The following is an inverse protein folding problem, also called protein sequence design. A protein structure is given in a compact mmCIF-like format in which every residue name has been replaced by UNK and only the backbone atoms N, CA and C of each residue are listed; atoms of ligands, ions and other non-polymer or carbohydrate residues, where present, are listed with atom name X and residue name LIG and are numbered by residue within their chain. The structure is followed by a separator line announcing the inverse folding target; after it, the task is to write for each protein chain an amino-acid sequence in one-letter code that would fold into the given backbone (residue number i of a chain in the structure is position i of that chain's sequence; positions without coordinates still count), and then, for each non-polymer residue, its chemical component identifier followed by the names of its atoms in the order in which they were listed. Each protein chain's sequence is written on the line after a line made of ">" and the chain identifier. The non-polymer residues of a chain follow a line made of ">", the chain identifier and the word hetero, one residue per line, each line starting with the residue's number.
data_IF_435993670390
#
_entry.id   IF_435993670390
#
_cell.length_a   1.000
_cell.length_b   1.000
_cell.length_c   1.000
_cell.angle_alpha   90.00
_cell.angle_beta   90.00
_cell.angle_gamma   90.00
#
_symmetry.space_group_name_H-M   'P 1'
#
loop_
_entity.id
_entity.type
_entity.pdbx_description
1 polymer ?
#
# COMPACT_ATOMS: atom_id res chain seq x y z
N UNK A 1 10.08 -10.56 22.01
CA UNK A 1 9.32 -12.04 22.77
C UNK A 1 9.00 -11.18 24.29
N UNK A 2 7.85 -11.29 24.78
CA UNK A 2 7.84 -10.61 26.39
C UNK A 2 7.69 -11.71 27.08
N UNK A 3 8.38 -11.60 28.50
CA UNK A 3 7.75 -12.47 29.86
C UNK A 3 8.20 -14.15 29.69
N UNK A 4 9.10 -14.41 28.41
CA UNK A 4 9.13 -15.75 28.44
C UNK A 4 11.04 -15.97 28.89
N UNK A 5 10.57 -17.52 29.63
CA UNK A 5 11.86 -17.66 29.67
C UNK A 5 13.12 -18.19 28.75
N UNK A 6 14.40 -17.63 28.68
CA UNK A 6 15.43 -17.77 27.80
C UNK A 6 15.92 -19.59 27.17
N UNK A 7 15.60 -20.14 28.18
CA UNK A 7 15.27 -21.31 27.41
C UNK A 7 13.85 -21.77 26.80
N UNK A 8 12.87 -21.24 26.78
CA UNK A 8 11.72 -21.39 25.71
C UNK A 8 12.33 -20.06 24.83
N UNK A 9 12.75 -18.96 24.86
CA UNK A 9 13.39 -18.69 23.79
C UNK A 9 13.91 -19.06 22.64
N UNK A 10 14.69 -20.01 23.38
CA UNK A 10 15.81 -20.36 22.56
C UNK A 10 15.08 -21.85 21.79
N UNK A 11 14.06 -22.60 22.43
CA UNK A 11 13.45 -23.52 21.73
C UNK A 11 12.25 -22.91 20.83
N UNK A 12 11.76 -21.91 20.87
CA UNK A 12 11.35 -20.26 19.67
C UNK A 12 12.04 -20.14 18.35
N UNK A 13 13.54 -20.16 18.91
CA UNK A 13 14.11 -19.44 17.93
C UNK A 13 14.43 -20.85 17.06
N UNK A 14 14.57 -21.79 17.80
CA UNK A 14 14.96 -23.11 17.01
C UNK A 14 14.13 -23.75 15.88
N UNK A 15 12.21 -23.02 16.26
CA UNK A 15 11.20 -24.07 15.76
C UNK A 15 11.20 -22.66 14.62
N UNK A 16 11.53 -21.10 15.08
CA UNK A 16 11.71 -20.78 13.85
C UNK A 16 12.31 -20.64 12.70
N UNK A 17 13.63 -20.89 13.09
CA UNK A 17 14.54 -21.57 12.16
C UNK A 17 14.23 -22.66 11.34
N UNK A 18 13.71 -23.22 11.61
CA UNK A 18 12.87 -24.25 10.57
C UNK A 18 11.63 -24.02 9.67
N UNK A 19 11.08 -23.15 10.04
CA UNK A 19 10.33 -22.75 8.79
C UNK A 19 10.78 -22.27 7.93
N UNK A 20 10.17 -22.59 6.55
CA UNK A 20 10.46 -22.51 5.22
C UNK A 20 10.82 -20.88 4.51
N UNK A 21 11.67 -20.82 4.27
CA UNK A 21 12.19 -19.58 3.68
C UNK A 21 12.81 -18.64 4.82
N UNK A 22 12.72 -18.78 6.19
CA UNK A 22 13.78 -18.13 7.13
C UNK A 22 15.15 -18.91 6.86
N UNK A 23 15.76 -17.40 6.30
CA UNK A 23 17.28 -18.24 6.09
C UNK A 23 18.03 -18.13 7.48
N UNK A 24 17.97 -17.13 8.37
CA UNK A 24 18.46 -16.79 9.81
C UNK A 24 18.06 -16.73 10.95
N UNK A 25 17.71 -16.76 12.05
CA UNK A 25 17.57 -16.03 12.97
C UNK A 25 18.67 -15.24 14.21
N UNK A 26 18.41 -14.33 14.16
CA UNK A 26 20.06 -13.79 15.15
C UNK A 26 19.32 -13.18 16.43
N UNK A 27 19.58 -13.79 17.30
CA UNK A 27 19.69 -13.89 18.65
C UNK A 27 21.13 -13.39 19.58
N UNK A 28 21.36 -12.70 21.01
CA UNK A 28 22.53 -12.88 21.47
C UNK A 28 23.34 -13.98 21.74
N UNK A 29 22.44 -15.60 21.36
CA UNK A 29 23.28 -16.11 21.40
C UNK A 29 23.92 -17.01 20.54
N UNK A 30 23.28 -16.08 19.28
CA UNK A 30 24.42 -15.80 18.07
C UNK A 30 25.98 -15.88 17.77
N UNK A 31 25.98 -14.99 19.10
CA UNK A 31 27.29 -14.28 18.98
C UNK A 31 28.19 -14.71 20.28
N UNK A 32 27.61 -15.10 21.37
CA UNK A 32 27.57 -15.49 22.89
C UNK A 32 27.28 -16.54 22.88
N UNK A 33 28.04 -17.61 23.68
CA UNK A 33 27.05 -18.97 24.04
C UNK A 33 26.77 -18.84 25.39
N UNK A 34 25.51 -19.30 25.03
CA UNK A 34 24.59 -19.02 26.50
C UNK A 34 24.95 -20.30 27.51
N UNK A 35 26.26 -20.92 27.68
CA UNK A 35 27.16 -21.34 28.99
C UNK A 35 27.92 -20.10 29.85
N UNK A 36 27.67 -19.03 28.54
CA UNK A 36 28.67 -18.07 29.30
C UNK A 36 27.09 -16.94 30.29
N UNK A 37 28.06 -16.81 31.81
CA UNK A 37 27.28 -15.97 32.90
C UNK A 37 26.91 -14.86 32.04
N UNK A 38 25.69 -13.95 31.84
CA UNK A 38 24.85 -13.14 31.40
C UNK A 38 25.88 -11.76 31.78
N UNK A 39 26.63 -11.57 32.87
CA UNK A 39 27.35 -10.90 33.57
C UNK A 39 28.90 -10.65 33.27
N UNK A 40 28.82 -11.95 32.06
CA UNK A 40 30.53 -11.71 31.46
C UNK A 40 30.32 -11.16 30.02
N UNK A 41 29.04 -11.12 29.31
CA UNK A 41 28.67 -10.49 28.09
C UNK A 41 29.09 -8.92 28.29
N UNK A 42 29.34 -8.33 27.07
CA UNK A 42 29.90 -6.98 26.91
C UNK A 42 28.32 -6.06 27.52
N UNK A 43 28.05 -5.56 28.48
CA UNK A 43 27.00 -4.38 28.84
C UNK A 43 25.60 -4.37 27.14
N UNK A 44 26.72 -3.56 26.47
CA UNK A 44 26.01 -3.35 25.20
C UNK A 44 25.21 -4.24 24.41
N UNK A 45 26.07 -5.69 24.19
CA UNK A 45 25.41 -6.55 23.25
C UNK A 45 24.25 -7.16 24.14
N UNK A 46 24.18 -7.44 25.25
CA UNK A 46 23.34 -7.54 26.45
C UNK A 46 22.32 -7.13 25.66
N UNK A 47 22.34 -5.36 26.50
CA UNK A 47 20.85 -4.48 26.58
C UNK A 47 20.95 -4.20 25.23
N UNK A 48 21.86 -4.32 23.64
CA UNK A 48 20.81 -4.25 22.81
C UNK A 48 19.65 -5.55 22.12
N UNK A 49 19.84 -7.03 22.29
CA UNK A 49 18.67 -7.37 22.55
C UNK A 49 17.81 -8.04 23.71
N UNK A 50 18.10 -7.35 24.53
CA UNK A 50 17.05 -7.68 26.06
C UNK A 50 17.17 -6.48 26.77
N UNK A 51 15.93 -6.37 27.12
CA UNK A 51 14.85 -5.20 28.20
C UNK A 51 14.81 -5.94 29.74
N UNK A 52 13.92 -5.76 30.69
CA UNK A 52 14.45 -6.52 31.79
C UNK A 52 12.84 -7.47 31.74
N UNK A 53 12.03 -7.29 30.69
CA UNK A 53 10.81 -8.68 30.61
C UNK A 53 10.78 -8.78 29.01
N UNK A 54 11.81 -8.19 28.20
CA UNK A 54 11.42 -8.49 26.76
C UNK A 54 13.14 -8.91 26.25
N UNK A 55 12.74 -10.25 25.17
CA UNK A 55 14.02 -9.82 24.49
C UNK A 55 13.64 -10.24 22.71
N UNK A 56 14.33 -9.37 22.16
CA UNK A 56 14.25 -9.36 20.39
C UNK A 56 15.04 -10.54 19.97
N UNK A 57 14.63 -10.89 18.69
CA UNK A 57 15.09 -11.42 17.75
C UNK A 57 14.72 -10.99 16.19
N UNK A 58 16.24 -11.31 15.34
CA UNK A 58 15.93 -10.91 14.32
C UNK A 58 15.91 -12.04 13.02
N UNK A 59 14.85 -11.79 12.71
CA UNK A 59 14.48 -13.00 11.62
C UNK A 59 14.67 -12.24 9.82
N UNK A 60 15.42 -13.39 9.67
CA UNK A 60 15.95 -13.11 8.22
C UNK A 60 15.59 -14.09 6.84
N UNK A 61 15.28 -14.00 5.84
CA UNK A 61 14.52 -14.68 4.48
C UNK A 61 15.16 -14.31 3.56
N UNK A 62 15.08 -16.01 3.02
CA UNK A 62 15.50 -16.13 1.63
C UNK A 62 15.13 -15.13 0.20
N UNK A 63 13.97 -14.72 0.28
CA UNK A 63 13.10 -14.00 -0.34
C UNK A 63 12.14 -12.84 0.00
N UNK A 64 12.10 -11.68 -0.93
CA UNK A 64 11.01 -10.75 -0.87
C UNK A 64 10.16 -10.35 -0.35
N UNK A 65 10.71 -9.10 0.75
CA UNK A 65 9.65 -8.77 1.42
C UNK A 65 7.97 -8.82 0.98
N UNK A 66 8.07 -8.84 0.00
CA UNK A 66 6.57 -8.86 -0.75
C UNK A 66 6.76 -10.33 -1.35
N UNK A 67 7.19 -11.05 -1.44
CA UNK A 67 6.94 -12.35 -1.75
C UNK A 67 5.54 -13.09 -1.29
N UNK A 68 4.66 -13.99 -1.68
CA UNK A 68 3.86 -14.87 -0.74
C UNK A 68 4.42 -15.85 -0.14
N UNK A 69 5.65 -16.51 -0.40
CA UNK A 69 6.33 -17.47 0.66
C UNK A 69 7.06 -16.69 1.46
N UNK A 70 7.40 -15.47 1.35
CA UNK A 70 7.87 -14.76 2.62
C UNK A 70 6.77 -14.52 3.38
N UNK A 71 5.55 -13.91 2.98
CA UNK A 71 4.11 -13.93 3.63
C UNK A 71 3.51 -14.93 4.74
N UNK A 72 3.27 -15.98 4.32
CA UNK A 72 3.17 -17.54 4.44
C UNK A 72 4.18 -17.68 5.50
N UNK A 73 5.44 -17.21 5.35
CA UNK A 73 6.61 -17.86 6.66
C UNK A 73 6.45 -16.81 7.80
N UNK A 74 5.87 -15.59 7.66
CA UNK A 74 5.31 -14.38 8.68
C UNK A 74 3.98 -15.36 9.37
N UNK A 75 2.94 -16.13 8.29
CA UNK A 75 2.01 -16.69 9.26
C UNK A 75 1.87 -17.32 10.24
N UNK A 76 3.27 -18.87 9.45
CA UNK A 76 3.43 -19.54 10.33
C UNK A 76 4.21 -19.25 11.19
N UNK A 77 5.38 -18.33 11.22
CA UNK A 77 5.74 -17.85 12.66
C UNK A 77 4.84 -17.13 13.37
N UNK A 78 3.64 -16.48 13.29
CA UNK A 78 2.95 -16.22 14.22
C UNK A 78 2.60 -16.72 14.84
N UNK A 79 2.23 -18.26 14.08
CA UNK A 79 0.97 -19.16 14.59
C UNK A 79 1.96 -20.09 15.33
N UNK A 80 3.30 -19.81 15.21
CA UNK A 80 4.33 -20.70 16.38
C UNK A 80 4.80 -19.51 17.71
N UNK A 81 4.50 -18.82 17.43
CA UNK A 81 4.70 -17.76 18.58
C UNK A 81 4.51 -17.29 19.82
N UNK A 82 2.65 -18.01 19.52
CA UNK A 82 2.32 -17.39 20.98
C UNK A 82 1.84 -15.66 21.11
N UNK A 83 1.02 -16.25 22.37
CA UNK A 83 0.35 -14.13 22.84
C UNK A 83 1.41 -13.39 23.29
N UNK A 84 2.81 -13.92 23.30
CA UNK A 84 3.63 -13.59 24.26
C UNK A 84 4.81 -12.50 23.18
N UNK A 85 4.45 -13.10 21.96
CA UNK A 85 5.79 -12.56 20.66
C UNK A 85 4.68 -12.08 19.61
N UNK A 86 5.58 -11.22 19.56
CA UNK A 86 5.28 -9.59 18.65
C UNK A 86 6.30 -9.55 17.54
N UNK A 87 5.55 -10.04 16.28
CA UNK A 87 6.11 -9.62 14.60
C UNK A 87 6.02 -8.24 14.32
N UNK A 88 7.22 -8.25 14.15
CA UNK A 88 7.01 -6.70 13.78
C UNK A 88 8.53 -6.44 12.41
N UNK A 89 8.26 -5.28 11.41
CA UNK A 89 8.92 -5.40 10.20
C UNK A 89 8.71 -4.75 9.21
N UNK A 90 9.22 -4.71 7.87
CA UNK A 90 8.50 -4.53 6.81
C UNK A 90 7.86 -5.73 6.31
N UNK A 91 8.24 -6.93 6.29
CA UNK A 91 7.69 -7.91 5.95
C UNK A 91 6.30 -8.25 6.33
N UNK A 92 6.21 -7.98 8.22
CA UNK A 92 4.91 -8.42 8.96
C UNK A 92 4.53 -6.87 8.49
N UNK A 93 4.56 -6.11 8.04
CA UNK A 93 3.55 -5.15 7.64
C UNK A 93 3.03 -5.44 6.36
N UNK A 94 4.08 -5.44 5.28
CA UNK A 94 3.15 -5.77 4.36
C UNK A 94 2.08 -7.14 3.83
N UNK A 95 2.47 -7.57 4.88
CA UNK A 95 1.84 -9.34 4.88
C UNK A 95 0.45 -8.73 5.84
N UNK A 96 0.29 -7.62 6.69
CA UNK A 96 -0.63 -7.62 7.04
C UNK A 96 -1.79 -6.85 6.72
N UNK A 97 -1.37 -5.55 5.82
CA UNK A 97 -1.85 -5.02 4.86
C UNK A 97 -2.41 -5.41 3.58
N UNK A 98 -1.75 -6.88 3.28
CA UNK A 98 -2.01 -7.55 2.21
C UNK A 98 -3.64 -8.54 2.70
N UNK A 99 -3.50 -8.72 3.64
CA UNK A 99 -4.12 -9.46 4.78
C UNK A 99 -5.56 -9.00 5.03
N UNK A 100 -5.87 -7.52 5.16
CA UNK A 100 -6.77 -6.68 5.65
C UNK A 100 -7.12 -6.44 3.80
N UNK A 101 -6.52 -6.03 3.20
CA UNK A 101 -6.98 -5.52 2.30
C UNK A 101 -7.58 -6.84 1.07
N UNK A 102 -7.41 -7.77 1.55
CA UNK A 102 -8.03 -9.21 0.85
C UNK A 102 -9.14 -9.48 1.39
N UNK A 103 -9.07 -9.28 3.03
CA UNK A 103 -10.47 -9.59 3.71
C UNK A 103 -11.85 -8.32 3.45
N UNK A 104 -11.37 -7.18 2.86
CA UNK A 104 -11.74 -6.08 3.12
C UNK A 104 -12.59 -6.04 1.27
N UNK A 105 -11.64 -5.98 1.09
CA UNK A 105 -12.13 -6.12 -0.86
C UNK A 105 -13.51 -6.25 -1.44
N UNK A 106 -13.72 -7.41 -0.60
CA UNK A 106 -15.25 -8.42 -1.00
C UNK A 106 -16.51 -7.49 -0.06
N UNK A 107 -16.09 -6.75 1.08
CA UNK A 107 -17.32 -5.79 1.64
C UNK A 107 -17.52 -4.96 1.08
N UNK A 108 -16.57 -3.76 0.73
CA UNK A 108 -16.62 -2.54 0.03
C UNK A 108 -16.84 -2.88 -1.07
N UNK A 109 -16.59 -3.50 -1.75
CA UNK A 109 -17.36 -4.21 -3.66
C UNK A 109 -18.48 -4.31 -3.02
N UNK A 110 -19.23 -5.28 -2.09
CA UNK A 110 -20.89 -5.25 -1.82
C UNK A 110 -21.56 -4.17 -1.26
N UNK A 111 -20.76 -3.36 -0.40
CA UNK A 111 -21.16 -1.92 -0.11
C UNK A 111 -21.74 -0.96 -1.11
N UNK A 112 -20.53 -0.96 -1.92
CA UNK A 112 -20.29 0.21 -3.23
C UNK A 112 -21.68 -0.42 -4.41
N UNK A 113 -21.71 -1.61 -4.47
CA UNK A 113 -23.21 -2.72 -5.41
C UNK A 113 -24.17 -1.70 -4.75
N UNK A 114 -24.14 -2.18 -3.67
CA UNK A 114 -25.86 -1.95 -2.49
C UNK A 114 -25.81 -0.61 -2.57
N UNK A 115 -25.10 0.62 -2.78
CA UNK A 115 -25.11 1.83 -2.70
C UNK A 115 -25.57 2.52 -4.08
N UNK A 116 -24.69 1.86 -4.85
CA UNK A 116 -25.15 2.32 -6.33
C UNK A 116 -26.22 1.95 -6.49
N UNK A 117 -26.54 0.47 -6.26
CA UNK A 117 -28.25 0.07 -6.79
C UNK A 117 -29.52 0.62 -6.18
N UNK A 118 -29.11 1.10 -4.86
CA UNK A 118 -30.14 2.00 -3.81
C UNK A 118 -29.86 3.48 -4.62
N UNK A 119 -29.06 4.31 -4.78
CA UNK A 119 -28.79 5.15 -5.84
C UNK A 119 -29.87 5.37 -6.83
N UNK A 120 -29.30 4.19 -7.91
CA UNK A 120 -30.08 3.59 -9.50
C UNK A 120 -31.61 3.67 -9.04
N UNK A 121 -32.08 2.93 -8.02
CA UNK A 121 -33.50 2.92 -7.71
C UNK A 121 -34.01 4.34 -7.13
N UNK A 122 -33.65 5.21 -6.26
CA UNK A 122 -34.14 6.45 -6.29
C UNK A 122 -34.02 7.11 -7.70
N UNK A 123 -32.84 7.46 -8.33
CA UNK A 123 -32.89 7.76 -9.33
C UNK A 123 -33.36 7.75 -10.67
N UNK A 124 -33.74 6.54 -11.12
CA UNK A 124 -34.55 6.06 -12.44
C UNK A 124 -35.46 5.47 -12.00
N UNK A 125 -36.53 5.20 -13.22
CA UNK A 125 -37.48 5.32 -13.44
C UNK A 125 -38.20 3.30 -13.19
N UNK A 126 -37.40 2.74 -12.62
CA UNK A 126 -37.53 1.08 -12.97
C UNK A 126 -36.47 0.62 -12.02
N UNK A 127 -37.40 -0.46 -10.76
CA UNK A 127 -36.96 -1.55 -9.92
C UNK A 127 -35.61 -2.18 -10.27
N UNK A 128 -35.96 -3.14 -11.74
CA UNK A 128 -35.14 -3.75 -12.37
C UNK A 128 -34.01 -3.37 -13.37
N UNK A 129 -34.04 -1.96 -13.33
CA UNK A 129 -32.94 -1.23 -14.70
C UNK A 129 -31.72 -1.15 -13.52
N UNK A 130 -31.27 -0.93 -12.71
CA UNK A 130 -29.82 -1.31 -11.61
C UNK A 130 -29.19 -2.47 -11.87
N UNK A 131 -30.29 -3.42 -11.69
CA UNK A 131 -29.86 -5.05 -11.76
C UNK A 131 -29.31 -5.33 -12.75
N UNK A 132 -29.91 -4.44 -14.21
CA UNK A 132 -29.78 -4.53 -15.58
C UNK A 132 -28.07 -4.19 -15.95
N UNK A 133 -27.95 -2.96 -15.15
CA UNK A 133 -26.16 -2.11 -15.15
C UNK A 133 -25.40 -2.84 -14.33
N UNK A 134 -25.78 -2.84 -13.19
CA UNK A 134 -24.76 -3.86 -12.64
C UNK A 134 -24.28 -5.44 -13.27
N UNK A 135 -25.50 -5.95 -13.92
CA UNK A 135 -25.39 -6.88 -14.61
C UNK A 135 -23.91 -6.88 -15.58
N UNK A 136 -24.24 -5.67 -16.50
CA UNK A 136 -23.57 -5.02 -17.66
C UNK A 136 -22.21 -4.91 -17.17
N UNK A 137 -22.25 -3.63 -15.93
CA UNK A 137 -20.84 -3.53 -16.01
C UNK A 137 -20.07 -4.79 -14.58
N UNK A 138 -20.63 -5.30 -14.14
CA UNK A 138 -20.06 -6.61 -13.40
C UNK A 138 -19.11 -7.25 -14.57
N UNK A 139 -19.84 -7.78 -15.62
CA UNK A 139 -18.98 -8.53 -16.80
C UNK A 139 -17.61 -7.87 -17.17
N UNK A 140 -18.05 -6.63 -17.50
CA UNK A 140 -17.03 -5.38 -17.94
C UNK A 140 -16.17 -6.13 -16.86
N UNK A 141 -15.95 -5.68 -15.46
CA UNK A 141 -15.26 -5.79 -14.25
C UNK A 141 -14.37 -6.96 -14.48
N UNK A 142 -15.22 -8.46 -14.24
CA UNK A 142 -14.98 -9.61 -14.76
C UNK A 142 -13.80 -9.41 -15.71
N UNK A 143 -14.06 -9.58 -16.53
CA UNK A 143 -13.02 -9.04 -18.29
C UNK A 143 -11.73 -8.13 -17.94
N UNK A 144 -11.91 -7.15 -16.98
CA UNK A 144 -10.78 -6.33 -17.09
C UNK A 144 -9.68 -7.20 -15.74
N UNK A 145 -10.04 -7.54 -15.00
CA UNK A 145 -9.64 -8.37 -13.74
C UNK A 145 -9.34 -9.56 -14.45
N UNK A 146 -9.45 -10.45 -14.70
CA UNK A 146 -9.49 -11.62 -15.55
C UNK A 146 -8.49 -11.39 -16.75
N UNK A 147 -8.44 -10.05 -17.34
CA UNK A 147 -6.99 -10.07 -18.54
C UNK A 147 -5.99 -9.67 -17.66
N UNK A 148 -5.62 -9.28 -16.52
CA UNK A 148 -4.65 -8.99 -16.13
C UNK A 148 -3.82 -9.70 -15.80
N UNK A 149 -3.84 -11.23 -16.27
CA UNK A 149 -2.90 -12.50 -16.34
C UNK A 149 -2.16 -12.10 -17.38
N UNK A 150 -2.45 -11.33 -18.70
CA UNK A 150 -1.56 -11.08 -20.03
C UNK A 150 -0.71 -9.79 -19.30
N UNK A 151 -0.69 -9.39 -17.92
CA UNK A 151 -0.10 -8.51 -17.04
C UNK A 151 1.00 -8.93 -16.90
N UNK A 152 1.00 -10.17 -16.28
CA UNK A 152 1.63 -10.78 -15.33
C UNK A 152 1.09 -10.37 -13.52
N UNK A 153 2.78 -9.87 -13.24
CA UNK A 153 1.87 -9.59 -11.64
C UNK A 153 1.41 -7.74 -11.56
N UNK A 154 0.34 -7.44 -10.87
CA UNK A 154 -0.16 -6.16 -10.49
C UNK A 154 -0.11 -6.03 -8.96
N UNK A 155 -0.16 -4.72 -8.73
CA UNK A 155 -0.28 -4.54 -6.90
C UNK A 155 -1.63 -4.70 -6.61
N UNK A 156 -1.48 -5.22 -5.25
CA UNK A 156 -2.68 -5.54 -4.83
C UNK A 156 -3.41 -4.46 -4.44
N UNK A 157 -2.96 -3.09 -4.19
CA UNK A 157 -3.55 -2.19 -4.29
C UNK A 157 -4.50 -1.50 -5.37
N UNK A 158 -3.86 -1.90 -6.77
CA UNK A 158 -4.45 -1.97 -7.89
C UNK A 158 -5.73 -2.30 -8.16
N UNK A 159 -5.14 -4.16 -7.59
CA UNK A 159 -6.54 -4.92 -7.69
C UNK A 159 -8.12 -4.94 -6.88
N UNK A 160 -7.34 -4.22 -5.47
CA UNK A 160 -8.55 -4.06 -4.74
C UNK A 160 -9.31 -3.05 -5.07
N UNK A 161 -8.74 -1.76 -5.78
CA UNK A 161 -9.49 -0.50 -6.18
C UNK A 161 -9.94 -0.45 -7.55
N UNK A 162 -9.54 -1.39 -8.25
CA UNK A 162 -10.20 -1.45 -9.78
C UNK A 162 -11.34 -1.43 -9.82
N UNK A 163 -11.82 -2.79 -8.93
CA UNK A 163 -13.47 -2.87 -9.35
C UNK A 163 -14.55 -2.09 -9.00
N UNK A 164 -14.04 -1.14 -7.68
CA UNK A 164 -14.97 -0.32 -6.87
C UNK A 164 -14.49 1.38 -7.72
N UNK A 165 -13.57 1.43 -8.35
CA UNK A 165 -13.68 2.68 -9.25
C UNK A 165 -13.84 2.36 -10.81
N UNK A 166 -14.27 1.04 -11.36
CA UNK A 166 -14.38 0.65 -12.90
C UNK A 166 -15.80 0.90 -12.68
N UNK A 167 -16.58 0.27 -11.61
CA UNK A 167 -17.94 0.54 -11.11
C UNK A 167 -18.40 2.25 -11.06
N UNK A 168 -17.56 2.56 -10.13
CA UNK A 168 -17.98 4.30 -10.57
C UNK A 168 -17.95 5.44 -11.57
N UNK A 169 -16.92 4.92 -12.39
CA UNK A 169 -16.49 5.77 -14.16
C UNK A 169 -17.48 4.91 -14.82
N UNK A 170 -17.79 3.81 -14.70
CA UNK A 170 -18.72 3.02 -16.29
C UNK A 170 -20.45 3.38 -15.71
N UNK A 171 -21.16 3.54 -14.59
CA UNK A 171 -22.04 3.71 -14.13
C UNK A 171 -22.72 4.66 -15.32
N UNK A 172 -22.25 6.18 -15.10
CA UNK A 172 -22.97 7.22 -15.89
C UNK A 172 -23.31 6.39 -17.01
N UNK A 173 -22.40 6.06 -18.07
CA UNK A 173 -22.77 5.62 -19.85
C UNK A 173 -23.90 4.63 -19.52
N UNK A 174 -23.81 3.91 -18.49
CA UNK A 174 -25.18 3.16 -18.85
C UNK A 174 -26.41 3.85 -18.41
N UNK A 175 -26.24 4.89 -17.39
CA UNK A 175 -27.29 5.78 -17.08
C UNK A 175 -27.95 7.01 -18.09
N UNK A 176 -26.87 7.21 -19.22
CA UNK A 176 -26.94 7.84 -20.63
C UNK A 176 -27.83 7.25 -21.55
N UNK A 177 -27.07 5.90 -21.93
CA UNK A 177 -27.96 5.22 -22.61
C UNK A 177 -29.34 5.03 -22.01
N UNK A 178 -29.64 4.46 -21.31
CA UNK A 178 -31.45 4.08 -20.51
C UNK A 178 -31.88 5.52 -20.74
N UNK A 179 -31.34 6.53 -20.14
CA UNK A 179 -32.59 7.90 -20.38
C UNK A 179 -32.47 8.32 -22.25
N UNK A 180 -31.69 8.17 -23.31
CA UNK A 180 -32.19 8.20 -24.56
C UNK A 180 -32.64 7.02 -25.02
N UNK A 181 -32.37 5.81 -24.65
CA UNK A 181 -33.24 4.88 -24.62
C UNK A 181 -34.89 5.03 -24.48
N UNK A 182 -35.08 5.50 -23.55
CA UNK A 182 -36.34 5.96 -22.95
C UNK A 182 -37.29 6.91 -23.57
N UNK A 183 -36.28 8.19 -24.27
CA UNK A 183 -36.99 9.09 -25.41
C UNK A 183 -36.97 8.61 -26.55
N UNK A 184 -36.23 7.43 -27.19
CA UNK A 184 -36.44 7.48 -28.11
C UNK A 184 -37.63 6.68 -28.53
N UNK A 185 -38.00 5.38 -27.16
CA UNK A 185 -38.75 4.66 -27.07
C UNK A 185 -39.96 5.05 -27.51
N UNK A 186 -40.38 6.49 -26.76
CA UNK A 186 -41.70 7.42 -27.08
C UNK A 186 -41.88 7.87 -28.68
N UNK A 187 -40.69 7.66 -29.23
CA UNK A 187 -40.43 8.47 -30.90
C UNK A 187 -40.80 7.08 -31.73
N UNK A 188 -40.16 5.88 -31.22
CA UNK A 188 -40.26 4.85 -32.36
C UNK A 188 -41.05 3.31 -31.81
N UNK A 189 -41.83 3.14 -32.86
CA UNK A 189 -42.87 1.90 -32.43
C UNK A 189 -42.09 0.32 -32.74
N UNK A 190 -41.13 0.26 -32.77
CA UNK A 190 -39.64 -0.72 -32.78
C UNK A 190 -38.76 -0.49 -31.80
N UNK A 191 -38.50 -1.37 -30.80
CA UNK A 191 -37.66 -1.21 -29.42
C UNK A 191 -35.82 -1.23 -30.10
N UNK A 192 -36.01 -1.99 -31.02
CA UNK A 192 -34.89 -2.23 -31.49
C UNK A 192 -34.16 -0.99 -32.52
N UNK A 193 -35.15 -0.32 -32.99
CA UNK A 193 -34.50 0.91 -33.86
C UNK A 193 -34.74 2.09 -33.08
N UNK A 194 -35.81 1.76 -32.10
CA UNK A 194 -35.46 3.02 -30.46
C UNK A 194 -34.05 2.71 -30.14
N UNK A 195 -33.45 1.69 -29.77
CA UNK A 195 -32.21 1.01 -29.15
C UNK A 195 -31.11 1.52 -30.15
N UNK A 196 -30.72 1.61 -31.53
CA UNK A 196 -30.04 2.27 -32.53
C UNK A 196 -29.96 3.25 -32.84
N UNK A 197 -30.98 3.97 -32.86
CA UNK A 197 -30.86 5.76 -32.24
C UNK A 197 -30.28 6.25 -31.01
N UNK A 198 -30.63 4.97 -30.33
CA UNK A 198 -30.47 5.72 -28.70
C UNK A 198 -28.77 5.74 -28.56
N UNK A 199 -27.84 4.28 -29.05
CA UNK A 199 -26.99 4.22 -28.86
C UNK A 199 -25.91 5.60 -29.86
N UNK A 200 -26.46 5.63 -31.02
CA UNK A 200 -26.04 6.20 -32.00
C UNK A 200 -25.51 7.53 -31.34
N UNK A 201 -26.69 8.57 -30.42
CA UNK A 201 -26.50 9.49 -30.19
C UNK A 201 -26.25 9.83 -28.93
N UNK A 202 -25.79 8.51 -28.17
CA UNK A 202 -25.50 8.44 -26.79
C UNK A 202 -23.91 8.20 -27.09
N UNK A 203 -23.20 7.38 -27.77
CA UNK A 203 -21.76 6.67 -28.29
C UNK A 203 -20.83 8.44 -28.26
N UNK A 204 -21.59 9.09 -29.19
CA UNK A 204 -20.52 10.48 -29.00
C UNK A 204 -20.13 11.12 -27.51
N UNK A 205 -21.22 11.27 -26.96
CA UNK A 205 -20.70 11.49 -25.40
C UNK A 205 -20.03 10.99 -24.66
N UNK A 206 -20.44 9.82 -24.60
CA UNK A 206 -19.79 8.60 -24.15
C UNK A 206 -17.99 8.09 -24.64
N UNK A 207 -17.78 8.17 -25.52
CA UNK A 207 -16.76 8.27 -26.18
C UNK A 207 -15.85 9.99 -25.66
N UNK A 208 -16.34 10.97 -26.32
CA UNK A 208 -15.86 11.73 -25.92
C UNK A 208 -15.61 12.02 -24.25
N UNK A 209 -16.16 11.49 -23.48
CA UNK A 209 -15.86 11.11 -21.74
C UNK A 209 -14.92 10.12 -21.54
N UNK A 210 -15.07 9.26 -22.37
CA UNK A 210 -14.27 7.85 -21.90
C UNK A 210 -12.70 8.13 -22.73
N UNK A 211 -12.67 8.69 -23.68
CA UNK A 211 -11.24 9.03 -24.03
C UNK A 211 -10.94 10.12 -23.10
N UNK A 212 -11.47 11.04 -22.49
CA UNK A 212 -10.28 11.71 -21.37
C UNK A 212 -10.35 11.21 -20.28
N UNK A 213 -10.82 10.36 -19.89
CA UNK A 213 -10.95 9.65 -18.82
C UNK A 213 -9.49 8.76 -19.34
N UNK A 214 -9.92 7.73 -20.41
CA UNK A 214 -8.74 7.12 -20.14
C UNK A 214 -7.48 7.60 -20.79
N UNK A 215 -7.17 8.89 -20.87
CA UNK A 215 -6.17 9.82 -21.10
C UNK A 215 -5.88 10.05 -19.56
N UNK A 216 -6.60 10.43 -19.03
CA UNK A 216 -6.30 10.76 -17.57
C UNK A 216 -5.45 9.34 -16.42
N UNK A 217 -6.44 8.38 -17.14
CA UNK A 217 -4.69 7.07 -16.62
C UNK A 217 -4.11 6.12 -16.86
N UNK A 218 -4.14 7.43 -18.58
CA UNK A 218 -3.08 6.55 -19.44
C UNK A 218 -1.64 7.74 -18.95
N UNK A 219 -2.19 8.97 -18.29
CA UNK A 219 -1.02 10.09 -18.15
C UNK A 219 -0.38 9.06 -16.36
N UNK A 220 -1.15 8.52 -15.54
CA UNK A 220 -0.45 7.92 -14.57
C UNK A 220 0.62 6.35 -14.84
N UNK A 221 0.77 6.22 -16.39
CA UNK A 221 1.41 5.71 -16.69
C UNK A 221 2.70 6.29 -16.83
N UNK A 222 3.28 7.63 -16.91
CA UNK A 222 4.45 8.23 -16.91
C UNK A 222 5.21 8.64 -15.45
N UNK A 223 4.21 8.58 -14.83
CA UNK A 223 4.84 8.30 -13.16
C UNK A 223 6.43 7.66 -13.38
N UNK A 224 7.08 8.22 -12.32
CA UNK A 224 8.62 6.88 -12.09
C UNK A 224 8.31 5.88 -11.05
N UNK A 225 6.59 6.19 -10.28
CA UNK A 225 6.10 5.85 -9.10
C UNK A 225 5.51 4.20 -10.09
N UNK A 226 5.92 2.54 -9.66
CA UNK A 226 5.41 1.98 -10.77
C UNK A 226 3.84 1.66 -10.53
N UNK A 227 3.70 2.19 -9.43
CA UNK A 227 2.19 1.48 -8.67
C UNK A 227 1.09 2.66 -9.55
N UNK A 228 1.28 3.70 -10.14
CA UNK A 228 0.85 4.68 -10.80
C UNK A 228 0.37 4.07 -12.18
N UNK A 229 1.82 3.11 -13.09
CA UNK A 229 2.01 2.98 -14.11
C UNK A 229 0.72 1.53 -13.87
N UNK A 230 0.95 0.49 -12.77
CA UNK A 230 -0.03 -0.33 -12.74
C UNK A 230 -1.41 0.13 -12.80
N UNK A 231 -1.70 0.96 -11.92
CA UNK A 231 -3.17 1.63 -11.52
C UNK A 231 -3.75 2.39 -13.37
N UNK A 232 -2.61 2.99 -13.46
CA UNK A 232 -3.21 3.47 -15.02
C UNK A 232 -3.49 2.41 -16.17
N UNK A 233 -3.11 1.53 -16.32
CA UNK A 233 -2.83 0.61 -17.38
C UNK A 233 -4.17 -0.19 -17.05
N UNK A 234 -4.37 -0.54 -15.85
CA UNK A 234 -5.33 -1.51 -14.98
C UNK A 234 -6.82 -0.52 -15.73
N UNK A 235 -6.88 0.71 -14.75
CA UNK A 235 -8.15 1.01 -15.12
C UNK A 235 -8.05 1.97 -16.30
N UNK A 236 -7.47 2.26 -17.72
CA UNK A 236 -7.56 2.50 -18.53
C UNK A 236 -8.31 1.50 -19.50
N UNK A 237 -7.83 0.42 -19.45
CA UNK A 237 -8.50 -1.03 -19.98
C UNK A 237 -9.89 -1.18 -19.44
N UNK A 238 -10.29 -0.73 -18.33
CA UNK A 238 -11.15 -1.32 -17.56
C UNK A 238 -12.19 -0.16 -18.05
N UNK A 239 -12.28 1.49 -18.07
CA UNK A 239 -13.24 1.94 -18.72
C UNK A 239 -13.21 1.57 -20.37
N UNK A 240 -12.21 0.97 -20.91
CA UNK A 240 -12.25 0.69 -22.29
C UNK A 240 -13.53 -0.46 -22.38
N UNK A 241 -12.94 -1.71 -21.72
CA UNK A 241 -14.02 -2.50 -21.35
C UNK A 241 -15.59 -1.94 -20.96
N UNK A 242 -15.99 -1.51 -20.20
CA UNK A 242 -16.73 -0.53 -19.56
C UNK A 242 -17.43 -0.05 -20.75
N UNK A 243 -16.71 0.51 -21.55
CA UNK A 243 -17.45 1.29 -22.80
C UNK A 243 -18.20 0.15 -23.97
N UNK A 244 -17.34 -0.58 -24.17
CA UNK A 244 -17.17 -1.64 -24.83
C UNK A 244 -18.94 -2.41 -24.42
N UNK A 245 -18.68 -3.10 -23.24
CA UNK A 245 -19.78 -3.16 -22.49
C UNK A 245 -21.39 -2.57 -22.34
N UNK A 246 -21.31 -1.40 -22.39
CA UNK A 246 -22.10 -0.19 -22.69
C UNK A 246 -23.08 -0.06 -24.00
N UNK A 247 -22.08 -0.25 -24.92
CA UNK A 247 -22.48 -0.45 -26.39
C UNK A 247 -22.25 -1.69 -26.58
N UNK A 248 -22.65 -2.67 -26.02
CA UNK A 248 -22.73 -3.60 -26.93
C UNK A 248 -23.61 -4.69 -25.77
N UNK A 249 -23.40 -5.14 -24.84
CA UNK A 249 -23.87 -6.02 -23.65
C UNK A 249 -25.29 -5.11 -22.97
N UNK A 250 -24.52 -4.06 -22.80
CA UNK A 250 -26.18 -3.00 -21.97
C UNK A 250 -27.21 -3.30 -22.77
N UNK A 251 -27.39 -2.62 -23.99
CA UNK A 251 -28.39 -2.54 -24.91
C UNK A 251 -29.12 -4.38 -25.22
N UNK A 252 -28.18 -4.99 -25.79
CA UNK A 252 -28.95 -6.18 -25.96
C UNK A 252 -29.54 -7.14 -24.41
N UNK A 253 -28.90 -6.69 -23.37
CA UNK A 253 -29.86 -7.14 -22.07
C UNK A 253 -31.21 -6.27 -21.90
N UNK A 254 -31.14 -4.71 -21.98
CA UNK A 254 -32.18 -3.99 -22.30
C UNK A 254 -33.24 -4.53 -23.27
N UNK A 255 -32.97 -4.88 -24.07
CA UNK A 255 -33.98 -5.03 -25.06
C UNK A 255 -34.33 -6.69 -25.09
N UNK A 256 -33.78 -7.99 -24.47
CA UNK A 256 -33.94 -8.91 -23.79
C UNK A 256 -34.69 -9.12 -22.76
N UNK A 257 -34.63 -8.00 -21.64
CA UNK A 257 -35.40 -7.66 -20.80
C UNK A 257 -36.85 -6.42 -21.11
N UNK A 258 -36.32 -5.83 -21.78
CA UNK A 258 -37.72 -4.97 -21.88
C UNK A 258 -39.27 -5.16 -21.60
N UNK A 259 -39.38 -6.37 -21.51
CA UNK A 259 -40.81 -6.60 -21.95
C UNK A 259 -40.63 -6.72 -19.46
N UNK A 260 -40.06 -7.16 -18.79
CA UNK A 260 -39.91 -7.17 -17.41
C UNK A 260 -39.42 -5.62 -16.76
N UNK A 261 -38.60 -4.97 -17.73
CA UNK A 261 -38.12 -3.85 -17.66
C UNK A 261 -39.39 -2.85 -17.35
N UNK A 262 -40.18 -2.83 -18.73
CA UNK A 262 -41.53 -1.65 -18.29
C UNK A 262 -42.38 -2.34 -17.64
N UNK A 263 -42.65 -3.58 -16.59
CA UNK A 263 -43.61 -3.81 -15.77
C UNK A 263 -43.03 -3.05 -14.09
N UNK A 264 -41.74 -2.97 -14.43
CA UNK A 264 -41.02 -2.80 -12.86
C UNK A 264 -41.38 -1.09 -12.81
N UNK A 265 -41.37 -0.59 -13.54
CA UNK A 265 -41.20 0.62 -14.17
C UNK A 265 -42.21 1.90 -12.82
N UNK A 266 -41.75 2.55 -12.24
CA UNK A 266 -42.08 3.32 -11.52
C UNK A 266 -41.68 5.09 -11.30
N UNK A 267 -42.88 5.99 -11.06
CA UNK A 267 -42.32 7.31 -10.93
C UNK A 267 -41.17 7.68 -10.54
N UNK A 268 -40.68 8.55 -11.44
CA UNK A 268 -39.20 9.08 -10.39
C UNK A 268 -39.35 9.85 -9.53
N UNK A 269 -38.70 9.68 -8.63
CA UNK A 269 -39.02 10.29 -7.10
C UNK A 269 -37.96 11.45 -7.12
N UNK A 270 -37.38 11.90 -8.34
CA UNK A 270 -36.67 13.24 -7.93
C UNK A 270 -37.32 13.85 -8.71
N UNK A 271 -37.96 15.43 -7.72
CA UNK A 271 -38.88 16.58 -8.27
C UNK A 271 -38.04 17.00 -9.14
N UNK A 272 -39.27 17.96 -9.89
CA UNK A 272 -39.10 18.14 -10.95
C UNK A 272 -37.94 20.11 -10.43
N UNK A 273 -36.91 20.24 -10.60
CA UNK A 273 -35.86 20.79 -10.92
C UNK A 273 -35.55 22.39 -11.64
N UNK A 274 -36.59 22.42 -12.40
CA UNK A 274 -36.97 23.93 -12.77
C UNK A 274 -36.94 24.95 -12.33
N UNK A 275 -37.52 24.90 -10.34
CA UNK A 275 -37.36 25.96 -10.04
C UNK A 275 -35.79 25.94 -9.97
N UNK A 276 -35.46 25.09 -9.61
CA UNK A 276 -33.60 25.43 -8.86
C UNK A 276 -32.92 25.55 -10.00
N UNK A 277 -33.00 25.01 -10.88
CA UNK A 277 -32.14 25.73 -12.42
C UNK A 277 -32.65 26.89 -12.88
N UNK A 278 -33.47 27.57 -12.63
CA UNK A 278 -34.27 29.02 -12.94
C UNK A 278 -33.40 29.67 -11.52
N UNK A 279 -33.19 29.27 -10.55
CA UNK A 279 -32.60 29.85 -9.33
C UNK A 279 -30.96 30.11 -9.53
N UNK A 280 -30.38 28.96 -10.01
CA UNK A 280 -29.12 29.20 -10.23
C UNK A 280 -28.71 30.15 -11.67
N UNK A 281 -29.68 30.02 -12.76
CA UNK A 281 -29.52 31.03 -14.14
C UNK A 281 -29.16 32.46 -13.53
N UNK A 282 -30.43 32.80 -12.77
CA UNK A 282 -30.37 34.33 -12.08
C UNK A 282 -29.46 34.49 -11.10
N UNK A 283 -28.98 33.68 -10.37
CA UNK A 283 -27.33 34.08 -9.45
C UNK A 283 -26.52 33.40 -10.46
N UNK A 284 -25.74 32.92 -11.20
CA UNK A 284 -24.91 32.95 -12.19
C UNK A 284 -23.64 33.42 -12.09
N UNK A 285 -23.72 35.20 -11.58
CA UNK A 285 -22.79 35.89 -11.32
C UNK A 285 -22.69 35.89 -9.99
N UNK A 286 -23.19 35.62 -8.98
CA UNK A 286 -23.27 35.51 -7.90
C UNK A 286 -22.18 34.41 -7.67
N UNK A 287 -22.74 33.29 -8.10
CA UNK A 287 -22.04 31.69 -7.77
C UNK A 287 -21.00 32.29 -8.46
N UNK A 288 -19.81 32.50 -9.59
CA UNK A 288 -18.94 32.71 -10.18
C UNK A 288 -17.73 33.76 -9.02
N UNK A 289 -18.04 34.78 -8.58
CA UNK A 289 -17.50 35.39 -7.52
C UNK A 289 -17.17 34.70 -6.62
N UNK A 290 -18.05 33.70 -6.29
CA UNK A 290 -18.05 33.07 -5.06
C UNK A 290 -17.19 32.34 -5.17
N UNK A 291 -17.02 31.35 -6.44
CA UNK A 291 -16.10 30.33 -7.26
C UNK A 291 -14.60 31.44 -6.51
N UNK A 292 -14.49 32.35 -7.25
CA UNK A 292 -13.44 33.19 -7.34
C UNK A 292 -12.92 33.40 -6.29
N UNK A 293 -13.55 33.79 -5.31
CA UNK A 293 -13.35 34.58 -3.77
C UNK A 293 -12.95 33.17 -3.17
N UNK A 294 -13.30 31.95 -3.39
CA UNK A 294 -12.75 30.68 -2.79
C UNK A 294 -11.54 29.82 -3.41
N UNK A 295 -10.79 30.35 -4.52
CA UNK A 295 -9.70 29.93 -4.98
C UNK A 295 -8.57 30.32 -4.38
N UNK A 296 -8.48 31.54 -3.77
CA UNK A 296 -7.18 31.90 -2.47
C UNK A 296 -7.31 30.87 -1.04
N UNK A 297 -8.70 30.65 -0.76
CA UNK A 297 -8.49 30.05 0.82
C UNK A 297 -8.48 28.47 0.10
N UNK A 298 -8.87 27.72 -1.13
CA UNK A 298 -8.57 26.46 -1.19
C UNK A 298 -6.99 26.04 -1.79
N UNK A 299 -6.18 27.36 -2.49
CA UNK A 299 -4.67 27.13 -2.83
C UNK A 299 -3.82 27.38 -2.04
N UNK A 300 -4.48 28.27 -0.67
CA UNK A 300 -3.76 28.41 0.57
C UNK A 300 -3.94 26.68 1.34
N UNK A 301 -5.01 26.19 1.76
CA UNK A 301 -5.21 24.60 2.00
C UNK A 301 -4.08 23.75 1.11
N UNK A 302 -4.35 23.77 0.12
CA UNK A 302 -3.68 22.89 -0.66
C UNK A 302 -2.14 23.15 -0.87
N UNK A 303 -1.87 24.21 -0.72
CA UNK A 303 -0.26 24.20 -0.13
C UNK A 303 -0.32 23.94 1.18
N UNK A 304 -0.92 23.72 2.14
CA UNK A 304 -0.54 23.28 3.47
C UNK A 304 -0.38 21.96 3.49
N UNK A 305 -2.01 21.62 2.55
CA UNK A 305 -1.84 19.71 3.13
C UNK A 305 -0.83 19.25 2.12
N UNK A 306 0.18 19.53 0.71
CA UNK A 306 0.76 19.53 0.11
C UNK A 306 2.32 18.95 1.21
N UNK A 307 2.51 19.75 2.24
CA UNK A 307 3.45 19.94 3.34
C UNK A 307 3.17 18.88 4.09
N UNK A 308 1.72 18.68 4.44
CA UNK A 308 1.82 17.35 5.49
C UNK A 308 1.04 16.24 4.98
N UNK A 309 1.65 15.66 3.60
CA UNK A 309 1.05 14.74 3.55
C UNK A 309 1.88 13.41 4.23
N UNK A 310 1.37 12.40 4.72
CA UNK A 310 2.14 11.45 5.53
C UNK A 310 2.27 10.22 4.42
N UNK A 311 3.30 9.07 4.31
CA UNK A 311 4.13 7.98 3.47
C UNK A 311 3.77 6.84 4.18
N UNK A 312 3.63 7.12 5.40
CA UNK A 312 3.74 6.05 6.58
C UNK A 312 2.78 4.78 6.42
N UNK A 313 2.89 4.01 5.74
CA UNK A 313 2.16 2.78 5.85
C UNK A 313 1.39 1.95 6.68
N UNK A 314 2.12 2.18 7.98
CA UNK A 314 1.78 2.00 9.36
C UNK A 314 0.71 2.79 10.16
N UNK A 315 0.39 3.83 9.39
CA UNK A 315 -0.68 5.06 10.24
C UNK A 315 -2.01 4.71 9.53
N UNK A 316 -1.94 4.06 8.57
CA UNK A 316 -3.26 3.55 7.73
C UNK A 316 -3.80 2.37 8.25
N UNK A 317 -3.11 1.76 9.04
CA UNK A 317 -3.84 -0.01 9.78
C UNK A 317 -4.23 0.70 11.02
N UNK A 318 -5.45 -0.36 11.26
CA UNK A 318 -5.79 0.11 12.53
C UNK A 318 -5.37 -0.54 13.48
N UNK A 319 -5.67 0.42 15.11
CA UNK A 319 -4.74 0.52 16.15
C UNK A 319 -4.83 -1.34 16.63
N UNK A 320 -5.61 -2.09 16.46
CA UNK A 320 -5.30 -3.52 16.93
C UNK A 320 -5.03 -4.41 15.77
N UNK A 321 -4.49 -4.19 14.35
CA UNK A 321 -3.81 -5.39 13.72
C UNK A 321 -2.40 -5.51 14.47
N UNK A 322 -1.46 -6.69 14.46
CA UNK A 322 -0.98 -7.49 14.50
C UNK A 322 0.70 -6.28 14.68
N UNK A 323 0.76 -6.17 13.37
CA UNK A 323 2.19 -4.77 13.17
C UNK A 323 1.87 -3.91 14.24
N UNK A 324 0.98 -3.45 14.00
CA UNK A 324 0.64 -2.04 14.40
C UNK A 324 1.24 -1.70 16.17
N UNK A 325 0.63 -3.09 17.02
CA UNK A 325 0.53 -3.44 18.38
C UNK A 325 2.40 -3.89 18.62
N UNK A 326 2.57 -4.96 17.51
CA UNK A 326 4.13 -4.71 17.49
C UNK A 326 5.10 -4.03 17.60
N UNK A 327 4.87 -3.00 16.56
CA UNK A 327 5.92 -1.65 16.59
C UNK A 327 5.62 -0.66 17.63
N UNK A 328 4.90 -0.97 18.51
CA UNK A 328 4.65 -0.20 19.25
C UNK A 328 4.84 -0.62 21.03
N UNK A 329 4.92 -2.07 20.92
CA UNK A 329 5.68 -2.68 22.01
C UNK A 329 7.10 -2.58 21.47
N UNK A 330 7.82 -2.73 20.41
CA UNK A 330 8.80 -2.42 20.58
C UNK A 330 9.98 -0.89 20.50
N UNK A 331 8.91 0.15 20.67
CA UNK A 331 9.27 1.22 20.52
C UNK A 331 9.63 1.33 22.27
N UNK A 332 8.06 0.44 23.28
CA UNK A 332 7.98 0.67 24.32
C UNK A 332 9.23 0.32 25.20
N UNK A 333 9.33 -0.87 24.57
CA UNK A 333 10.20 -2.07 25.50
C UNK A 333 11.77 -1.65 24.61
N UNK A 334 11.88 -1.82 23.41
CA UNK A 334 13.36 -1.07 23.27
C UNK A 334 13.63 -0.06 23.03
N UNK A 335 12.63 1.40 22.77
CA UNK A 335 12.93 2.75 22.22
C UNK A 335 13.00 2.65 20.84
N UNK A 336 12.88 1.74 20.24
CA UNK A 336 13.25 1.35 18.33
C UNK A 336 11.74 1.53 17.88
N UNK A 337 11.91 2.73 17.21
CA UNK A 337 11.10 3.14 15.90
C UNK A 337 10.97 2.67 14.73
N UNK A 338 12.41 2.81 14.25
CA UNK A 338 12.47 2.33 12.88
C UNK A 338 14.06 1.42 13.09
N UNK A 339 14.24 0.92 12.05
CA UNK A 339 15.69 -0.06 11.76
C UNK A 339 15.88 0.16 10.06
N UNK A 340 17.47 0.94 9.68
CA UNK A 340 17.75 1.22 8.45
C UNK A 340 18.91 0.06 9.11
N UNK A 341 19.40 -0.29 7.56
CA UNK A 341 20.59 -1.16 7.25
C UNK A 341 21.43 -0.71 6.29
N UNK A 342 22.46 -0.88 6.55
CA UNK A 342 23.71 -0.16 5.83
C UNK A 342 24.63 -1.30 5.27
N UNK A 343 24.61 -2.05 4.01
CA UNK A 343 25.46 -2.22 2.94
C UNK A 343 26.66 -1.22 2.77
N UNK A 344 27.83 -1.90 3.50
CA UNK A 344 29.45 -1.83 3.12
C UNK A 344 29.79 -2.55 2.45
N UNK A 345 31.17 -2.22 1.38
CA UNK A 345 32.26 -3.24 0.63
C UNK A 345 32.49 -3.99 1.69
N UNK A 346 32.84 -5.46 1.50
CA UNK A 346 33.73 -6.15 2.50
C UNK A 346 35.15 -6.06 2.04
N UNK A 347 35.67 -5.23 1.19
CA UNK A 347 37.36 -4.48 1.13
C UNK A 347 37.22 -3.87 1.84
N UNK A 348 35.97 -2.53 2.35
CA UNK A 348 36.35 -1.58 3.59
C UNK A 348 37.06 -1.96 4.47
N UNK A 349 38.30 -1.59 5.14
CA UNK A 349 39.12 -1.69 6.77
C UNK A 349 38.66 -1.45 7.54
N UNK A 350 38.54 -2.53 8.31
CA UNK A 350 37.63 -2.89 9.05
C UNK A 350 38.12 -1.63 10.76
N UNK A 351 38.88 -0.80 10.48
CA UNK A 351 39.49 0.31 11.08
C UNK A 351 38.39 1.66 10.72
N UNK A 352 38.16 1.59 9.44
CA UNK A 352 37.35 2.49 8.55
C UNK A 352 35.78 2.47 8.99
N UNK A 353 35.24 1.21 9.13
CA UNK A 353 33.56 0.50 9.14
C UNK A 353 33.65 0.79 10.57
N UNK A 354 34.18 0.44 11.68
CA UNK A 354 34.47 1.16 13.19
C UNK A 354 34.19 2.62 13.63
N UNK A 355 35.37 3.38 12.68
CA UNK A 355 35.42 4.75 13.09
C UNK A 355 33.72 5.26 12.58
N UNK A 356 33.39 4.97 11.00
CA UNK A 356 32.35 5.10 10.14
C UNK A 356 30.93 4.76 11.46
N UNK A 357 30.72 3.65 11.75
CA UNK A 357 29.92 3.34 12.93
C UNK A 357 29.56 3.90 14.39
N UNK A 358 30.64 4.49 14.48
CA UNK A 358 31.35 5.74 15.96
C UNK A 358 30.44 7.18 15.60
N UNK A 359 30.31 7.24 14.29
CA UNK A 359 30.01 8.36 14.03
C UNK A 359 28.59 8.56 13.68
N UNK A 360 27.94 7.23 12.71
CA UNK A 360 26.84 7.13 12.58
C UNK A 360 25.91 6.99 14.02
N UNK A 361 26.70 6.47 15.39
CA UNK A 361 25.99 6.72 16.35
C UNK A 361 25.74 8.00 17.49
N UNK A 362 26.60 8.91 16.61
CA UNK A 362 26.38 10.48 17.15
C UNK A 362 25.05 10.87 16.87
N UNK A 363 25.03 10.74 15.33
CA UNK A 363 23.40 11.42 14.32
C UNK A 363 22.61 11.00 15.49
N UNK A 364 21.84 12.31 15.56
CA UNK A 364 20.46 12.50 16.36
C UNK A 364 19.55 11.60 15.89
N UNK A 365 18.82 10.78 17.28
CA UNK A 365 17.99 9.68 17.03
C UNK A 365 18.38 8.76 17.17
N UNK A 366 19.78 8.17 16.88
CA UNK A 366 20.49 7.27 16.22
C UNK A 366 20.70 6.63 17.77
N UNK A 367 19.55 5.22 18.12
CA UNK A 367 19.44 4.47 19.25
C UNK A 367 21.20 3.71 19.61
N UNK A 368 21.02 2.91 18.77
CA UNK A 368 23.10 2.16 18.57
C UNK A 368 22.89 1.21 16.81
N UNK A 369 24.24 0.95 16.64
CA UNK A 369 24.63 0.47 15.58
C UNK A 369 24.71 -1.00 15.61
N UNK A 370 24.73 -1.90 15.07
CA UNK A 370 25.17 -2.81 15.31
C UNK A 370 25.88 -3.38 14.31
N UNK A 371 27.00 -4.54 13.90
CA UNK A 371 27.74 -4.74 13.10
C UNK A 371 28.64 -5.27 13.37
N UNK A 372 29.67 -6.47 12.05
CA UNK A 372 30.59 -7.06 13.46
C UNK A 372 31.38 -6.44 13.92
N UNK A 373 31.96 -5.69 13.36
CA UNK A 373 32.67 -4.43 13.91
C UNK A 373 32.83 -3.87 15.26
N UNK A 374 30.92 -3.88 15.18
CA UNK A 374 31.04 -3.08 16.63
C UNK A 374 30.45 -4.29 17.94
N UNK A 375 30.20 -5.59 17.70
CA UNK A 375 30.11 -6.97 18.60
C UNK A 375 31.46 -7.09 18.64
N UNK A 376 32.49 -6.73 18.37
CA UNK A 376 34.01 -7.42 18.01
C UNK A 376 34.72 -6.51 19.15
N UNK A 377 34.21 -4.77 19.21
CA UNK A 377 34.73 -4.14 19.98
C UNK A 377 36.39 -4.69 20.76
N UNK A 378 36.91 -3.63 21.19
CA UNK A 378 38.36 -3.85 21.20
C UNK A 378 38.78 -5.40 22.42
N UNK A 379 37.77 -5.77 22.86
CA UNK A 379 38.09 -7.13 23.82
C UNK A 379 37.97 -8.40 23.39
N UNK A 380 37.32 -8.45 22.05
CA UNK A 380 36.82 -10.09 21.44
C UNK A 380 37.97 -10.07 20.11
N UNK A 381 38.98 -11.40 19.85
CA UNK A 381 39.29 -11.38 18.75
C UNK A 381 38.79 -11.72 17.96
N UNK A 382 39.02 -11.68 16.53
CA UNK A 382 38.71 -12.16 15.58
C UNK A 382 38.22 -13.48 14.95
N UNK A 383 39.19 -14.27 15.68
CA UNK A 383 39.11 -15.37 15.84
C UNK A 383 37.95 -16.24 17.13
N UNK A 384 37.82 -15.70 17.77
CA UNK A 384 36.71 -15.75 19.10
C UNK A 384 34.90 -15.60 18.08
N UNK A 385 35.28 -14.87 17.29
CA UNK A 385 33.76 -14.50 16.42
C UNK A 385 32.99 -16.33 15.52
N UNK A 386 32.27 -16.35 16.16
CA UNK A 386 31.58 -17.75 15.50
C UNK A 386 31.04 -17.38 13.83
N UNK A 387 31.46 -18.34 13.49
CA UNK A 387 31.57 -18.43 12.11
C UNK A 387 30.26 -18.05 11.44
N UNK A 388 29.13 -18.19 11.95
CA UNK A 388 27.77 -17.97 11.75
C UNK A 388 27.21 -17.13 11.57
N UNK A 389 27.94 -16.20 12.90
CA UNK A 389 27.65 -14.73 12.58
C UNK A 389 28.21 -13.82 11.60
N UNK A 390 29.54 -14.61 11.92
CA UNK A 390 30.13 -13.45 9.97
C UNK A 390 29.74 -14.32 8.73
N UNK A 391 29.47 -15.02 8.58
CA UNK A 391 28.28 -16.09 7.24
C UNK A 391 27.13 -15.05 7.48
N UNK A 392 26.14 -14.32 8.75
CA UNK A 392 25.13 -13.55 8.27
C UNK A 392 25.68 -12.21 8.20
N UNK A 393 26.57 -11.72 9.13
CA UNK A 393 26.54 -9.83 9.09
C UNK A 393 27.85 -9.88 7.70
N UNK A 394 28.29 -10.95 6.78
CA UNK A 394 29.07 -10.49 5.74
C UNK A 394 28.49 -11.81 4.84
N UNK A 395 28.32 -11.50 3.84
CA UNK A 395 27.90 -11.87 2.57
C UNK A 395 28.57 -11.70 1.49
N UNK A 396 29.24 -12.24 0.33
CA UNK A 396 30.01 -12.06 -0.67
C UNK A 396 30.76 -11.06 -0.94
N UNK A 397 30.53 -9.59 -1.62
CA UNK A 397 31.09 -8.60 -1.07
C UNK A 397 30.34 -7.68 -0.43
N UNK A 398 29.35 -7.65 0.74
CA UNK A 398 29.07 -6.92 1.47
C UNK A 398 28.86 -7.18 2.90
N UNK A 399 29.24 -6.23 3.40
CA UNK A 399 28.90 -5.89 5.30
C UNK A 399 28.11 -5.94 5.50
N UNK A 400 26.65 -6.17 6.69
CA UNK A 400 25.58 -5.68 6.48
C UNK A 400 25.46 -5.11 8.65
N UNK A 401 25.30 -3.67 8.50
CA UNK A 401 25.26 -3.13 9.81
C UNK A 401 23.57 -2.94 9.99
N UNK A 402 23.39 -3.12 11.23
CA UNK A 402 21.72 -2.30 11.17
C UNK A 402 21.96 -1.51 12.36
N UNK A 403 20.98 -0.11 12.06
CA UNK A 403 20.88 1.00 12.83
C UNK A 403 20.02 0.89 13.45
N UNK A 404 19.42 1.07 14.67
CA UNK A 404 17.98 1.32 15.00
C UNK A 404 18.02 2.90 15.68
N UNK A 405 16.84 3.34 15.22
CA UNK A 405 16.16 4.73 15.47
C UNK A 405 15.22 4.91 16.31
N UNK A 406 15.21 5.95 17.30
CA UNK A 406 14.12 6.21 18.23
C UNK A 406 13.12 7.21 17.32
N UNK A 407 13.65 7.61 15.54
CA UNK A 407 12.36 8.46 15.25
C UNK A 407 11.87 7.31 14.41
N UNK A 408 10.07 7.65 14.26
CA UNK A 408 8.96 7.17 13.63
C UNK A 408 9.70 6.94 12.14
N UNK A 409 9.38 6.25 10.70
CA UNK A 409 8.90 6.41 9.52
C UNK A 409 8.63 7.60 8.86
N UNK A 410 9.04 7.81 8.59
CA UNK A 410 8.46 8.85 7.50
C UNK A 410 8.12 9.99 7.88
N UNK A 411 8.87 10.08 9.33
CA UNK A 411 9.01 11.65 9.69
C UNK A 411 10.15 12.51 9.22
N UNK A 412 10.15 13.63 9.18
CA UNK A 412 10.96 15.16 8.99
C UNK A 412 12.09 14.57 9.88
N UNK A 413 12.30 14.50 11.41
CA UNK A 413 13.09 13.48 11.64
C UNK A 413 13.87 12.71 11.07
N UNK A 414 13.15 11.66 10.93
CA UNK A 414 14.28 9.97 10.19
C UNK A 414 14.53 10.62 8.99
N UNK A 415 13.67 11.69 8.48
CA UNK A 415 14.02 12.28 6.93
C UNK A 415 15.55 13.04 7.07
N UNK A 416 15.89 13.78 7.96
CA UNK A 416 17.05 14.80 8.29
C UNK A 416 18.55 13.30 8.38
N UNK A 417 18.09 12.23 9.45
CA UNK A 417 18.73 11.36 9.86
C UNK A 417 19.25 10.55 8.57
N UNK A 418 18.19 10.33 8.14
CA UNK A 418 18.46 9.26 6.73
C UNK A 418 19.64 9.40 5.79
N UNK A 419 19.83 10.99 5.91
CA UNK A 419 20.60 12.11 5.00
C UNK A 419 21.57 12.41 5.99
N UNK A 420 21.58 12.66 6.85
CA UNK A 420 23.18 12.46 7.67
C UNK A 420 23.69 11.59 7.94
N UNK A 421 23.17 9.95 7.92
CA UNK A 421 23.56 8.74 7.71
C UNK A 421 24.15 8.16 6.74
N UNK A 422 23.56 9.05 5.20
CA UNK A 422 23.85 8.64 3.84
C UNK A 422 25.34 9.16 3.99
N UNK A 423 25.01 10.89 4.22
CA UNK A 423 26.27 11.60 4.09
C UNK A 423 27.24 10.59 4.63
N UNK A 424 27.53 10.52 6.12
CA UNK A 424 28.95 9.50 6.67
C UNK A 424 29.31 8.43 6.33
N UNK A 425 28.05 7.39 5.55
CA UNK A 425 28.51 6.38 4.73
C UNK A 425 28.67 6.46 3.27
N UNK A 426 28.87 7.56 2.37
CA UNK A 426 29.56 8.08 1.08
C UNK A 426 30.68 8.53 1.18
N UNK A 427 31.34 8.86 2.88
CA UNK A 427 32.66 9.77 2.94
C UNK A 427 33.23 8.50 2.96
N UNK A 428 33.34 6.88 3.77
CA UNK A 428 33.81 6.05 4.17
C UNK A 428 33.84 4.97 2.83
N UNK A 429 32.41 4.76 2.12
CA UNK A 429 32.23 4.07 1.25
C UNK A 429 31.65 4.41 -0.02
N UNK A 430 32.01 4.72 -0.98
CA UNK A 430 31.23 5.84 -2.41
C UNK A 430 29.92 4.65 -2.92
N UNK A 431 30.26 3.73 -2.79
CA UNK A 431 29.72 2.33 -3.43
C UNK A 431 28.41 2.02 -2.01
N UNK A 432 28.41 2.02 -0.77
CA UNK A 432 27.84 1.53 0.29
C UNK A 432 26.69 1.67 0.18
N UNK A 433 25.41 1.25 0.45
CA UNK A 433 23.78 0.96 0.27
C UNK A 433 23.33 1.72 1.90
N UNK A 434 22.63 2.58 2.13
CA UNK A 434 21.53 2.83 3.13
C UNK A 434 20.02 2.44 2.89
N UNK A 435 19.48 1.53 3.13
CA UNK A 435 18.56 0.58 2.77
C UNK A 435 17.70 0.02 4.28
N UNK A 436 16.17 -0.03 4.05
CA UNK A 436 15.46 -0.13 5.00
C UNK A 436 14.23 1.04 4.73
N UNK A 437 13.06 0.85 5.29
CA UNK A 437 11.77 1.66 5.62
C UNK A 437 11.62 3.33 5.43
N UNK A 438 12.75 3.62 6.85
CA UNK A 438 13.13 4.86 6.44
C UNK A 438 13.50 5.50 4.91
N UNK A 439 14.56 4.97 4.91
CA UNK A 439 14.97 5.27 3.40
C UNK A 439 14.21 5.16 2.41
N UNK A 440 13.66 3.84 2.07
CA UNK A 440 12.52 3.25 1.04
C UNK A 440 11.58 4.77 0.90
N UNK A 441 11.16 4.99 2.13
CA UNK A 441 10.27 6.15 2.16
C UNK A 441 10.27 7.66 2.19
N UNK A 442 11.53 7.53 2.26
CA UNK A 442 12.14 8.87 1.91
C UNK A 442 12.32 9.01 0.43
N UNK A 443 12.91 7.93 -0.13
CA UNK A 443 12.73 7.75 -1.66
C UNK A 443 11.84 8.17 -2.34
N UNK A 444 10.94 7.55 -1.86
CA UNK A 444 9.35 7.18 -2.47
C UNK A 444 8.99 8.93 -2.07
N UNK A 445 9.02 9.85 -1.25
CA UNK A 445 8.76 11.44 -1.35
C UNK A 445 9.17 12.32 -2.31
N UNK A 446 10.52 11.69 -2.49
CA UNK A 446 11.46 12.73 -3.37
C UNK A 446 10.99 12.46 -4.76
N UNK A 447 10.85 11.04 -5.15
CA UNK A 447 9.90 10.48 -6.47
C UNK A 447 8.65 11.20 -6.53
N UNK A 448 7.98 10.67 -5.95
CA UNK A 448 6.34 11.81 -5.85
C UNK A 448 6.60 12.68 -5.91
N UNK A 449 7.33 13.41 -5.12
CA UNK A 449 7.14 15.00 -4.97
C UNK A 449 7.65 15.63 -6.63
N UNK A 450 8.77 14.94 -7.02
CA UNK A 450 9.33 15.11 -8.64
C UNK A 450 8.02 14.75 -9.79
N UNK A 451 7.63 13.67 -9.15
CA UNK A 451 6.28 13.21 -10.57
C UNK A 451 4.78 14.64 -10.51
N UNK A 452 5.02 14.60 -9.62
CA UNK A 452 3.53 15.48 -9.00
C UNK A 452 4.07 17.27 -9.55
N UNK A 453 5.15 17.51 -9.85
CA UNK A 453 5.54 18.36 -10.36
C UNK A 453 5.82 18.79 -11.85
#
# INVERSE_FOLDING_TARGET
>A
VQDMPVQEVAQLKEKIQQVDHVESVLWYDSVADLSIPMELLPDKLYNEFNTDDATMLAVFFDSATSEDVTMDAIREIRSIAGKQCFVSGMSALVTDLKDLCEQEEPIYVALAVACACAAMMLLLDGWLVPFVFLASIGMAIVYNLGSNFFLGEISYITKALSAVLQLAVTMDYSIFLWHSYNEQRELYSDNKEAMAVAISKTLTSVLGSSITTIAGFISLCFMSFTLGRDLGIVMAKGVLLGVLGCVTVLPSLILVLDKPLQKTKHRSLIPDMGKFANGVIKLFPAFLILFLALIYPAYNGYAKANSEVYYDMGQCLPEDINYVVSIRKLQEEFGIASTHMVLVDADTPSKSVRDMVSEMEKVEGVKYALGMESLVGCRIPDEAIPDFAREKLESGNWKLMLINSEYKVASDAVGRQVEDLNAILKRYDPQGMLIGEAPCMKDMIDTTGHDFQ
#
